data_IF_307985203048
#
_entry.id   IF_307985203048
#
_cell.length_a   1.000
_cell.length_b   1.000
_cell.length_c   1.000
_cell.angle_alpha   90.00
_cell.angle_beta   90.00
_cell.angle_gamma   90.00
#
_symmetry.space_group_name_H-M   'P 1'
#
loop_
_entity.id
_entity.type
_entity.pdbx_description
1 polymer ?
#
# COMPACT_ATOMS: atom_id res chain seq x y z
N UNK A 1 12.52 -45.66 5.48
CA UNK A 1 11.60 -44.24 5.89
C UNK A 1 12.05 -43.19 3.53
N UNK A 2 11.64 -43.33 2.85
CA UNK A 2 11.61 -42.72 1.84
C UNK A 2 11.01 -41.15 1.51
N UNK A 3 10.23 -41.04 2.79
CA UNK A 3 9.77 -39.86 2.71
C UNK A 3 10.24 -38.54 3.27
N UNK A 4 11.35 -38.85 3.85
CA UNK A 4 12.29 -37.72 3.98
C UNK A 4 13.32 -36.72 3.13
N UNK A 5 13.33 -38.10 1.92
CA UNK A 5 13.77 -37.11 0.79
C UNK A 5 13.12 -36.62 -0.21
N UNK A 6 11.76 -36.67 -0.32
CA UNK A 6 11.11 -36.35 -1.34
C UNK A 6 10.51 -34.48 -0.68
N UNK A 7 10.80 -34.80 0.77
CA UNK A 7 10.30 -33.22 1.32
C UNK A 7 11.26 -31.75 1.41
N UNK A 8 12.86 -32.74 0.76
CA UNK A 8 13.73 -32.02 0.32
C UNK A 8 13.61 -31.42 -1.19
N UNK A 9 12.80 -32.16 -1.71
CA UNK A 9 12.94 -31.94 -3.35
C UNK A 9 12.39 -31.04 -3.78
N UNK A 10 10.55 -30.73 -3.32
CA UNK A 10 9.98 -29.67 -3.17
C UNK A 10 10.13 -28.44 -2.79
N UNK A 11 10.67 -28.18 -1.95
CA UNK A 11 10.76 -26.94 -1.54
C UNK A 11 12.09 -25.86 -2.76
N UNK A 12 12.26 -26.46 -3.78
CA UNK A 12 12.60 -25.62 -4.53
C UNK A 12 12.23 -24.26 -4.91
N UNK A 13 10.80 -24.39 -4.89
CA UNK A 13 9.95 -23.06 -5.27
C UNK A 13 10.16 -21.93 -3.92
N UNK A 14 9.88 -22.73 -2.70
CA UNK A 14 10.55 -22.07 -1.21
C UNK A 14 12.02 -21.08 -1.25
N UNK A 15 12.81 -21.95 -1.72
CA UNK A 15 13.78 -21.94 -1.88
C UNK A 15 14.59 -20.61 -2.71
N UNK A 16 13.63 -21.25 -4.20
CA UNK A 16 13.86 -19.34 -5.10
C UNK A 16 13.29 -18.48 -4.43
N UNK A 17 11.94 -18.33 -3.34
CA UNK A 17 11.79 -17.49 -3.24
C UNK A 17 12.43 -16.75 -1.57
N UNK A 18 12.77 -17.62 -0.84
CA UNK A 18 14.19 -17.41 0.15
C UNK A 18 15.10 -16.77 -0.45
N UNK A 19 15.63 -16.92 -1.61
CA UNK A 19 17.25 -16.77 -2.14
C UNK A 19 16.70 -15.53 -3.28
N UNK A 20 15.56 -15.23 -3.45
CA UNK A 20 14.80 -13.66 -4.28
C UNK A 20 14.99 -13.04 -3.02
N UNK A 21 14.14 -13.36 -1.97
CA UNK A 21 13.81 -13.00 -0.80
C UNK A 21 14.97 -11.85 0.23
N UNK A 22 16.07 -12.77 -0.37
CA UNK A 22 17.52 -11.68 0.53
C UNK A 22 17.96 -10.23 -0.27
N UNK A 23 17.69 -10.43 -1.75
CA UNK A 23 17.87 -9.24 -2.44
C UNK A 23 17.05 -8.10 -2.00
N UNK A 24 16.33 -8.16 -1.40
CA UNK A 24 15.37 -7.25 -0.46
C UNK A 24 15.58 -7.32 1.01
N UNK A 25 16.96 -7.86 1.80
CA UNK A 25 16.93 -7.56 3.06
C UNK A 25 17.49 -6.44 3.27
N UNK A 26 16.52 -5.47 3.61
CA UNK A 26 16.67 -4.57 4.84
C UNK A 26 18.19 -3.50 4.38
N UNK A 27 18.27 -2.58 2.87
CA UNK A 27 19.57 -2.08 2.93
C UNK A 27 18.63 -0.69 2.80
N UNK A 28 19.17 -0.41 4.46
CA UNK A 28 18.17 1.18 5.21
C UNK A 28 19.42 2.32 5.08
N UNK A 29 20.25 1.82 3.58
CA UNK A 29 21.56 3.00 3.55
C UNK A 29 20.64 4.01 2.70
N UNK A 30 18.96 4.06 2.16
CA UNK A 30 18.61 5.24 1.66
C UNK A 30 18.36 6.47 2.75
N UNK A 31 18.64 7.68 2.23
CA UNK A 31 17.99 9.03 2.48
C UNK A 31 16.96 8.79 3.40
N UNK A 32 16.25 9.17 4.47
CA UNK A 32 15.29 9.62 5.22
C UNK A 32 14.64 10.56 4.04
N UNK A 33 13.10 10.54 3.96
CA UNK A 33 12.55 11.34 3.01
C UNK A 33 12.50 12.72 3.55
N UNK A 34 13.02 13.67 3.36
CA UNK A 34 12.97 15.02 4.23
C UNK A 34 12.17 15.84 2.78
N UNK A 35 11.64 17.08 4.04
CA UNK A 35 10.36 17.27 4.07
C UNK A 35 9.03 17.15 3.60
N UNK A 36 8.38 17.40 4.12
CA UNK A 36 6.79 16.81 4.08
C UNK A 36 5.48 17.62 3.04
N UNK A 37 5.73 18.63 2.37
CA UNK A 37 4.60 18.95 1.57
C UNK A 37 4.16 18.14 0.51
N UNK A 38 5.26 17.34 -0.08
CA UNK A 38 4.47 16.16 -0.87
C UNK A 38 4.41 16.35 -2.45
N UNK A 39 5.47 17.04 -2.64
CA UNK A 39 5.61 17.35 -4.06
C UNK A 39 6.54 15.91 -4.81
N UNK A 40 5.02 15.55 -6.29
CA UNK A 40 5.27 14.24 -7.24
C UNK A 40 6.08 15.07 -8.40
N UNK A 41 7.29 14.43 -8.82
CA UNK A 41 7.57 14.65 -10.18
C UNK A 41 7.93 13.06 -11.04
N UNK A 42 7.67 13.63 -12.13
CA UNK A 42 7.76 12.33 -13.05
C UNK A 42 8.81 12.70 -13.95
N UNK A 43 9.88 12.46 -14.32
CA UNK A 43 10.86 13.56 -15.59
C UNK A 43 11.36 11.90 -16.39
N UNK A 44 10.37 12.47 -17.52
CA UNK A 44 10.87 11.39 -18.70
C UNK A 44 10.70 10.12 -18.27
N UNK A 45 9.84 9.38 -17.29
CA UNK A 45 9.58 8.14 -17.24
C UNK A 45 9.13 7.54 -18.36
N UNK A 46 9.70 6.73 -18.29
CA UNK A 46 9.66 4.90 -19.29
C UNK A 46 9.33 3.70 -18.68
N UNK A 47 8.36 2.61 -18.64
CA UNK A 47 8.50 1.37 -18.55
C UNK A 47 8.05 0.35 -19.27
N UNK A 48 8.77 -0.72 -19.48
CA UNK A 48 8.34 -1.39 -20.34
C UNK A 48 8.18 -3.10 -19.31
N UNK A 49 7.49 -3.86 -19.67
CA UNK A 49 7.78 -5.27 -18.89
C UNK A 49 8.22 -6.50 -19.52
N UNK A 50 9.20 -7.07 -18.51
CA UNK A 50 10.00 -8.22 -19.34
C UNK A 50 9.89 -8.83 -20.51
N UNK A 51 9.98 -9.36 -21.65
CA UNK A 51 9.38 -9.87 -23.07
C UNK A 51 7.95 -8.81 -23.38
N UNK A 52 8.07 -7.50 -23.49
CA UNK A 52 7.38 -6.86 -24.84
C UNK A 52 8.72 -5.55 -24.90
N UNK A 53 8.20 -5.69 -26.47
CA UNK A 53 9.35 -4.78 -27.32
C UNK A 53 8.61 -2.87 -27.42
N UNK A 54 7.47 -2.91 -26.80
CA UNK A 54 7.05 -1.73 -26.49
C UNK A 54 6.69 -0.86 -24.98
N UNK A 55 7.10 0.03 -24.76
CA UNK A 55 6.75 0.52 -23.20
C UNK A 55 5.28 0.77 -23.14
N UNK A 56 5.17 0.13 -21.84
CA UNK A 56 3.25 0.49 -21.08
C UNK A 56 3.40 2.18 -20.87
N UNK A 57 4.64 2.75 -20.65
CA UNK A 57 4.74 4.30 -20.02
C UNK A 57 5.86 4.72 -20.99
N UNK A 58 5.42 5.65 -21.93
CA UNK A 58 6.69 6.40 -22.93
C UNK A 58 6.75 7.65 -22.64
N UNK A 59 7.74 8.12 -21.80
CA UNK A 59 8.44 9.41 -21.57
C UNK A 59 7.38 10.43 -20.82
N UNK A 60 6.58 9.83 -19.86
CA UNK A 60 6.04 10.61 -19.26
C UNK A 60 6.42 11.79 -18.80
N UNK A 61 6.22 13.08 -18.55
CA UNK A 61 6.49 13.68 -17.41
C UNK A 61 5.08 14.31 -16.56
N UNK A 62 4.95 14.65 -15.67
CA UNK A 62 4.03 15.09 -15.01
C UNK A 62 4.78 15.32 -13.62
N UNK A 63 3.99 16.81 -13.02
CA UNK A 63 4.30 17.31 -11.82
C UNK A 63 3.06 17.32 -10.52
N UNK A 64 2.73 17.44 -9.90
CA UNK A 64 1.50 16.94 -8.74
C UNK A 64 2.23 17.78 -7.68
N UNK A 65 2.00 19.15 -7.18
CA UNK A 65 1.33 20.15 -6.27
C UNK A 65 0.95 19.17 -5.07
N UNK A 66 1.98 19.81 -3.74
CA UNK A 66 1.44 19.57 -2.09
C UNK A 66 -0.13 19.76 -2.29
N UNK A 67 -0.85 18.73 -1.31
CA UNK A 67 -2.49 18.71 -1.16
C UNK A 67 -3.26 19.17 -2.25
N UNK A 68 -2.78 18.37 -3.34
CA UNK A 68 -4.11 17.88 -4.56
C UNK A 68 -4.52 16.86 -4.96
N UNK A 69 -5.49 16.26 -4.92
CA UNK A 69 -6.09 15.80 -5.79
C UNK A 69 -6.17 15.17 -6.76
N UNK A 70 -5.22 14.32 -7.40
CA UNK A 70 -5.21 13.67 -8.67
C UNK A 70 -6.53 12.63 -9.09
N UNK A 71 -6.85 12.26 -9.94
CA UNK A 71 -7.66 11.42 -10.47
C UNK A 71 -6.67 10.64 -12.04
N UNK A 72 -6.36 9.69 -11.76
CA UNK A 72 -6.12 8.59 -13.04
C UNK A 72 -6.78 8.01 -13.72
N UNK A 73 -7.71 8.77 -15.16
CA UNK A 73 -8.56 8.29 -16.06
C UNK A 73 -8.18 7.78 -17.09
N UNK A 74 -8.56 6.48 -17.57
CA UNK A 74 -8.64 6.20 -18.86
C UNK A 74 -8.90 4.88 -19.22
N UNK A 75 -8.88 4.45 -20.54
CA UNK A 75 -9.03 2.82 -20.87
C UNK A 75 -8.37 1.96 -19.60
N UNK A 76 -9.10 0.73 -20.03
CA UNK A 76 -8.56 -0.61 -19.52
C UNK A 76 -7.31 -0.78 -20.74
N UNK A 77 -5.97 -1.16 -19.63
CA UNK A 77 -4.94 -1.27 -20.59
C UNK A 77 -3.52 -0.23 -20.65
N UNK A 78 -4.20 1.63 -20.47
CA UNK A 78 -3.38 2.23 -20.49
C UNK A 78 -2.40 2.85 -19.61
N UNK A 79 -1.65 1.55 -18.85
CA UNK A 79 -0.74 1.68 -18.28
C UNK A 79 -1.17 2.00 -16.46
N UNK A 80 -2.16 3.10 -15.90
CA UNK A 80 -2.78 3.47 -14.80
C UNK A 80 -2.39 2.24 -13.61
N UNK A 81 -2.43 1.39 -13.80
CA UNK A 81 -1.79 0.42 -12.64
C UNK A 81 -0.73 0.37 -12.75
N UNK A 82 0.19 0.51 -14.11
CA UNK A 82 1.84 0.40 -14.25
C UNK A 82 2.07 1.47 -13.39
N UNK A 83 1.79 2.85 -13.65
CA UNK A 83 1.98 4.45 -13.42
C UNK A 83 2.08 4.18 -11.79
N UNK A 84 0.76 3.58 -11.34
CA UNK A 84 0.73 3.29 -10.20
C UNK A 84 1.66 2.23 -8.94
N UNK A 85 2.07 1.41 -9.52
CA UNK A 85 3.17 0.30 -9.42
C UNK A 85 4.48 1.16 -8.80
N UNK A 86 4.78 2.13 -10.38
CA UNK A 86 5.70 2.69 -10.12
C UNK A 86 5.51 3.68 -8.64
N UNK A 87 4.78 4.75 -8.64
CA UNK A 87 4.59 5.43 -7.53
C UNK A 87 4.84 4.91 -6.05
N UNK A 88 4.18 3.64 -6.20
CA UNK A 88 4.26 2.94 -5.09
C UNK A 88 5.79 1.79 -4.84
N UNK A 89 6.90 2.14 -5.95
CA UNK A 89 8.00 1.56 -5.72
C UNK A 89 8.18 0.01 -5.99
N UNK A 90 6.99 -0.34 -6.34
CA UNK A 90 6.76 -1.86 -6.73
C UNK A 90 7.31 -2.09 -8.08
N UNK A 91 7.52 -1.43 -8.82
CA UNK A 91 8.49 -1.15 -10.11
C UNK A 91 9.37 0.05 -9.91
N UNK A 92 10.72 -0.46 -10.45
CA UNK A 92 11.51 1.13 -11.49
C UNK A 92 11.16 0.55 -12.61
N UNK A 93 11.17 2.55 -13.12
CA UNK A 93 11.26 3.05 -14.38
C UNK A 93 12.50 2.02 -15.08
N UNK A 94 12.08 1.83 -16.34
CA UNK A 94 13.06 1.30 -17.38
C UNK A 94 14.08 2.79 -17.81
N UNK A 95 13.65 4.06 -17.59
CA UNK A 95 14.48 5.04 -17.58
C UNK A 95 13.37 6.25 -17.18
N UNK A 96 14.12 7.33 -17.14
CA UNK A 96 13.86 8.55 -16.04
C UNK A 96 13.60 8.29 -14.50
N UNK A 97 13.36 9.70 -13.75
CA UNK A 97 13.16 9.24 -12.76
C UNK A 97 11.83 9.89 -12.03
N UNK A 98 11.28 9.28 -10.67
CA UNK A 98 10.31 9.70 -9.69
C UNK A 98 11.18 10.18 -8.42
N UNK A 99 10.49 11.43 -8.43
CA UNK A 99 10.65 12.50 -7.22
C UNK A 99 9.84 12.74 -6.37
N UNK A 100 9.98 12.50 -5.04
CA UNK A 100 9.31 13.34 -3.81
C UNK A 100 9.90 14.17 -3.44
N UNK A 101 9.38 15.27 -3.44
CA UNK A 101 10.27 16.86 -2.72
C UNK A 101 11.69 16.78 -3.33
N UNK A 102 11.86 16.78 -4.65
CA UNK A 102 12.71 16.37 -4.42
C UNK A 102 14.23 15.66 -4.78
N UNK A 103 13.56 14.92 -4.00
CA UNK A 103 14.38 13.34 -3.93
C UNK A 103 14.18 12.02 -4.75
N UNK A 104 14.75 11.53 -5.18
CA UNK A 104 14.63 9.99 -5.94
C UNK A 104 14.34 9.15 -5.09
N UNK A 105 13.04 8.41 -5.61
CA UNK A 105 11.98 7.57 -4.48
C UNK A 105 13.14 5.97 -4.67
N UNK A 106 14.13 6.09 -5.45
CA UNK A 106 14.88 5.14 -5.43
C UNK A 106 16.05 5.31 -4.36
N UNK A 107 16.19 6.13 -4.04
CA UNK A 107 17.66 6.45 -3.14
C UNK A 107 16.94 7.13 -1.44
N UNK A 108 15.54 6.87 -1.48
CA UNK A 108 15.17 6.97 -0.24
C UNK A 108 14.76 5.92 1.07
N UNK A 109 14.57 5.68 2.02
CA UNK A 109 14.49 4.25 2.57
C UNK A 109 13.64 4.23 2.55
N UNK A 110 13.41 2.51 2.83
CA UNK A 110 12.04 1.82 2.06
C UNK A 110 11.05 2.29 3.38
N UNK A 111 11.13 2.60 4.60
CA UNK A 111 10.07 2.58 5.69
C UNK A 111 10.01 4.15 5.83
N UNK A 112 10.57 4.75 5.78
CA UNK A 112 10.65 5.97 5.53
C UNK A 112 9.91 6.73 4.45
N UNK A 113 9.82 5.79 3.14
CA UNK A 113 8.70 6.08 2.11
C UNK A 113 7.51 5.49 2.56
N UNK A 114 7.56 4.11 2.74
CA UNK A 114 5.96 3.44 3.02
C UNK A 114 5.20 4.28 4.36
N UNK A 115 5.93 4.48 5.18
CA UNK A 115 5.38 5.51 6.36
C UNK A 115 4.90 6.73 5.68
N UNK A 116 5.21 7.74 4.25
CA UNK A 116 4.92 8.89 3.75
C UNK A 116 4.30 8.34 3.02
N UNK A 117 3.78 7.20 2.46
CA UNK A 117 2.74 6.77 1.01
C UNK A 117 1.62 5.91 1.60
N UNK A 118 0.18 6.49 1.85
CA UNK A 118 -0.85 5.64 2.61
C UNK A 118 -1.46 5.13 0.75
N UNK A 119 -1.86 3.92 0.88
CA UNK A 119 -2.10 2.94 0.07
C UNK A 119 -3.77 2.63 0.90
N UNK A 120 -5.10 2.22 -0.36
CA UNK A 120 -5.98 1.69 -0.29
C UNK A 120 -5.98 0.79 -1.43
N UNK A 121 -5.86 0.35 -0.79
CA UNK A 121 -6.33 -1.40 -1.81
C UNK A 121 -7.85 -1.04 -2.79
N UNK A 122 -8.26 -1.99 -3.52
CA UNK A 122 -9.75 -1.99 -3.95
C UNK A 122 -9.90 -2.74 -2.71
N UNK A 123 -10.17 -4.08 -2.04
CA UNK A 123 -10.43 -4.86 -1.21
C UNK A 123 -9.33 -4.93 -0.01
N UNK A 124 -9.68 -4.49 0.69
CA UNK A 124 -8.88 -4.35 1.75
C UNK A 124 -8.82 -5.79 2.82
N UNK A 125 -7.90 -6.40 2.91
CA UNK A 125 -7.74 -7.84 3.73
C UNK A 125 -8.42 -7.46 5.05
N UNK A 126 -9.26 -8.13 5.76
CA UNK A 126 -9.82 -8.40 7.17
C UNK A 126 -9.48 -9.67 8.05
N UNK A 127 -8.73 -9.20 9.04
CA UNK A 127 -8.44 -10.66 9.76
C UNK A 127 -9.64 -11.10 10.21
N UNK A 128 -9.79 -12.39 10.32
CA UNK A 128 -10.78 -13.08 11.32
C UNK A 128 -10.43 -12.46 12.48
N UNK A 129 -10.18 -11.44 13.44
CA UNK A 129 -10.46 -11.00 14.22
C UNK A 129 -11.71 -9.66 14.66
N UNK A 130 -11.31 -8.86 15.85
CA UNK A 130 -12.31 -7.60 16.14
C UNK A 130 -12.31 -6.59 15.32
N UNK A 131 -12.90 -5.58 14.88
CA UNK A 131 -12.89 -4.31 14.14
C UNK A 131 -11.61 -3.69 14.57
N UNK A 132 -12.09 -3.59 16.05
CA UNK A 132 -10.71 -2.37 16.69
C UNK A 132 -9.30 -3.25 16.65
N UNK A 133 -8.70 -4.57 16.67
CA UNK A 133 -7.88 -5.00 16.29
C UNK A 133 -7.31 -4.95 15.04
N UNK A 134 -8.25 -5.08 13.87
CA UNK A 134 -8.31 -4.79 12.19
C UNK A 134 -7.89 -3.58 12.47
N UNK A 135 -8.04 -2.11 12.95
CA UNK A 135 -7.92 -0.86 12.75
C UNK A 135 -5.88 -1.23 13.41
N UNK A 136 -5.91 -1.54 14.58
CA UNK A 136 -4.95 -1.38 15.22
C UNK A 136 -3.62 -1.82 14.30
N UNK A 137 -4.00 -2.71 12.89
CA UNK A 137 -2.84 -3.11 11.95
C UNK A 137 -2.01 -1.87 11.68
N UNK A 138 -2.67 -0.89 11.70
CA UNK A 138 -2.07 0.63 11.29
C UNK A 138 -1.28 1.09 11.93
N UNK A 139 -1.43 1.02 13.14
CA UNK A 139 -0.04 1.03 14.28
C UNK A 139 -0.13 0.09 15.48
N UNK A 140 0.51 -0.63 15.82
CA UNK A 140 0.63 -2.09 16.43
C UNK A 140 0.63 -1.74 17.97
N UNK A 141 1.11 -0.35 18.24
CA UNK A 141 1.46 0.11 19.80
C UNK A 141 -0.01 1.81 19.86
N UNK A 142 -0.71 1.59 18.95
CA UNK A 142 -1.37 2.59 18.83
C UNK A 142 -2.52 2.22 20.23
N UNK A 143 -2.74 3.38 21.12
CA UNK A 143 -4.02 3.18 22.59
C UNK A 143 -5.24 3.35 22.14
N UNK A 144 -6.00 2.25 22.88
CA UNK A 144 -7.78 2.54 22.74
C UNK A 144 -8.44 3.73 22.08
N UNK A 145 -7.67 4.76 22.51
CA UNK A 145 -8.52 6.25 22.47
C UNK A 145 -8.08 6.38 20.72
N UNK A 146 -6.90 6.35 20.20
CA UNK A 146 -6.19 6.88 19.20
C UNK A 146 -7.21 5.38 17.99
N UNK A 147 -7.22 4.18 18.42
CA UNK A 147 -8.35 3.24 17.75
C UNK A 147 -9.79 3.98 17.54
N UNK A 148 -10.22 4.47 18.59
CA UNK A 148 -11.65 4.90 18.86
C UNK A 148 -11.70 6.08 17.72
N UNK A 149 -10.65 6.90 17.68
CA UNK A 149 -10.70 8.65 16.95
C UNK A 149 -10.38 7.99 15.32
N UNK A 150 -9.37 6.98 15.25
CA UNK A 150 -9.30 6.21 13.76
C UNK A 150 -10.67 5.93 13.45
N UNK A 151 -11.50 4.59 14.12
CA UNK A 151 -13.30 4.83 13.99
C UNK A 151 -14.08 5.26 13.59
N UNK A 152 -14.12 6.96 14.21
CA UNK A 152 -14.80 8.48 13.85
C UNK A 152 -14.38 9.14 13.31
N UNK A 153 -12.90 9.47 12.42
CA UNK A 153 -12.40 9.80 11.36
C UNK A 153 -12.95 9.28 10.08
N UNK A 154 -13.02 7.51 10.71
CA UNK A 154 -13.58 7.22 9.14
C UNK A 154 -15.24 6.73 8.90
N UNK A 155 -15.96 7.40 9.87
CA UNK A 155 -16.60 7.02 10.02
C UNK A 155 -17.58 5.76 10.33
N UNK A 156 -16.91 4.95 10.93
CA UNK A 156 -17.14 3.55 11.40
C UNK A 156 -17.89 3.54 13.01
N UNK A 157 -16.95 4.60 13.91
CA UNK A 157 -17.66 4.33 15.39
C UNK A 157 -18.71 3.62 15.72
N UNK A 158 -20.15 4.55 15.12
CA UNK A 158 -21.69 3.94 15.64
C UNK A 158 -21.99 3.01 15.10
N UNK A 159 -21.43 2.64 13.45
CA UNK A 159 -21.86 1.03 12.90
C UNK A 159 -21.38 0.27 13.82
N UNK A 160 -20.11 -0.15 14.15
CA UNK A 160 -19.30 -0.74 14.89
C UNK A 160 -20.26 -0.80 16.29
N UNK A 161 -20.18 0.02 17.36
CA UNK A 161 -21.21 0.48 18.61
C UNK A 161 -22.71 -0.18 18.63
N UNK A 162 -23.21 -0.37 17.71
CA UNK A 162 -24.61 -0.72 17.36
C UNK A 162 -25.11 -2.12 17.18
N UNK A 163 -23.52 -3.14 16.89
CA UNK A 163 -23.74 -4.45 17.06
C UNK A 163 -23.72 -4.61 18.51
N UNK A 164 -24.42 -6.11 19.00
CA UNK A 164 -24.99 -6.66 20.37
C UNK A 164 -23.35 -6.60 21.06
N UNK A 165 -22.22 -6.88 20.58
CA UNK A 165 -21.00 -6.91 21.07
C UNK A 165 -20.17 -5.84 20.69
N UNK A 166 -20.96 -4.40 20.41
CA UNK A 166 -19.41 -3.31 20.07
C UNK A 166 -18.37 -3.66 19.48
N UNK A 167 -17.45 -3.31 20.09
CA UNK A 167 -15.77 -3.14 20.06
C UNK A 167 -15.60 -4.83 20.13
N UNK A 168 -16.07 -5.67 20.67
CA UNK A 168 -15.97 -6.82 20.90
C UNK A 168 -16.56 -7.55 19.63
N UNK A 169 -16.95 -6.75 18.98
CA UNK A 169 -17.70 -8.09 17.50
C UNK A 169 -16.48 -8.86 16.57
N UNK A 170 -16.73 -9.99 16.54
CA UNK A 170 -16.34 -10.56 15.45
C UNK A 170 -16.49 -10.77 14.34
N UNK A 171 -15.67 -10.48 13.32
CA UNK A 171 -16.31 -9.97 11.88
C UNK A 171 -15.87 -11.40 10.92
N UNK A 172 -15.99 -12.60 11.42
CA UNK A 172 -15.53 -13.38 10.77
C UNK A 172 -14.14 -14.22 9.73
N UNK A 173 -14.55 -14.83 8.96
CA UNK A 173 -13.40 -15.22 8.03
C UNK A 173 -13.12 -14.20 7.12
N UNK A 174 -12.33 -13.24 6.69
CA UNK A 174 -12.07 -12.30 5.80
C UNK A 174 -13.22 -11.40 5.69
N UNK A 175 -13.20 -11.25 7.08
CA UNK A 175 -14.70 -9.93 7.20
C UNK A 175 -15.99 -10.34 6.59
N UNK A 176 -16.33 -11.59 6.30
CA UNK A 176 -17.61 -12.06 6.09
C UNK A 176 -18.72 -11.41 6.28
N UNK A 177 -18.81 -10.54 7.79
CA UNK A 177 -20.37 -10.32 8.21
C UNK A 177 -20.14 -8.48 7.90
N UNK A 178 -19.13 -7.95 7.29
CA UNK A 178 -18.95 -6.43 6.70
C UNK A 178 -19.48 -6.34 5.36
N UNK A 179 -20.13 -5.65 5.23
CA UNK A 179 -20.56 -4.86 4.28
C UNK A 179 -18.94 -4.41 3.32
N UNK A 180 -18.87 -4.13 1.91
CA UNK A 180 -17.75 -3.55 1.09
C UNK A 180 -17.81 -2.23 2.00
N UNK A 181 -18.66 -1.49 1.77
CA UNK A 181 -18.22 0.07 2.89
C UNK A 181 -17.92 -0.26 3.91
N UNK A 182 -18.39 -0.79 5.11
CA UNK A 182 -17.75 -1.42 6.06
C UNK A 182 -16.11 -1.63 6.22
N UNK A 183 -15.73 -2.60 5.23
CA UNK A 183 -14.56 -3.21 4.79
C UNK A 183 -13.26 -1.98 4.12
N UNK A 184 -13.95 -0.80 3.66
CA UNK A 184 -13.16 0.41 3.10
C UNK A 184 -13.38 1.30 4.82
N UNK A 185 -13.94 1.50 5.23
CA UNK A 185 -13.94 2.11 6.40
C UNK A 185 -13.31 1.95 7.39
N UNK A 186 -13.15 0.41 7.58
CA UNK A 186 -11.83 0.12 8.61
C UNK A 186 -10.25 0.39 7.71
N UNK A 187 -10.16 0.15 6.52
CA UNK A 187 -8.96 0.61 5.72
C UNK A 187 -8.67 1.94 6.23
N UNK A 188 -9.60 2.89 5.59
CA UNK A 188 -9.58 4.70 6.38
C UNK A 188 -9.22 4.63 7.52
N UNK A 189 -9.49 3.85 8.55
CA UNK A 189 -8.99 3.84 9.95
C UNK A 189 -7.69 3.77 10.00
N UNK A 190 -6.93 2.25 9.90
CA UNK A 190 -6.05 2.17 9.32
C UNK A 190 -4.73 2.89 8.86
N UNK A 191 -5.55 4.06 7.57
CA UNK A 191 -4.55 5.21 6.81
C UNK A 191 -4.73 6.19 8.03
N UNK A 192 -5.37 6.39 9.16
CA UNK A 192 -5.01 7.81 9.70
C UNK A 192 -3.63 7.63 10.74
N UNK A 193 -3.24 6.09 10.77
CA UNK A 193 -2.43 6.05 12.01
C UNK A 193 -0.92 6.28 10.48
N UNK A 194 -1.45 6.57 9.75
CA UNK A 194 0.02 6.71 8.69
C UNK A 194 -0.28 8.15 8.68
N UNK A 195 0.60 8.92 9.12
CA UNK A 195 0.95 10.55 9.56
C UNK A 195 0.30 10.89 7.98
N UNK A 196 -0.80 12.38 8.82
CA UNK A 196 -1.79 12.78 7.30
C UNK A 196 -0.85 13.87 6.24
N UNK A 197 0.40 13.11 5.91
CA UNK A 197 1.53 14.37 5.43
C UNK A 197 2.09 14.00 3.93
N UNK A 198 1.53 12.65 3.46
CA UNK A 198 2.10 12.09 2.08
C UNK A 198 0.96 11.47 1.35
N UNK A 199 1.56 10.86 0.23
CA UNK A 199 -0.03 10.33 -0.39
C UNK A 199 -1.06 9.61 -0.06
N UNK A 200 -2.00 9.38 -0.41
CA UNK A 200 -3.27 8.56 -0.27
C UNK A 200 -3.55 7.90 -2.24
N UNK A 201 -3.35 6.64 -1.74
CA UNK A 201 -3.87 6.16 -3.25
C UNK A 201 -4.90 5.19 -3.20
N UNK A 202 -6.06 5.35 -4.01
CA UNK A 202 -7.14 4.82 -4.10
C UNK A 202 -7.51 4.78 -5.28
N UNK A 203 -7.88 3.39 -5.94
CA UNK A 203 -8.43 2.86 -7.61
C UNK A 203 -9.83 3.26 -7.26
N UNK A 204 -10.49 4.12 -7.78
CA UNK A 204 -11.75 4.09 -7.90
C UNK A 204 -12.70 2.98 -8.58
N UNK A 205 -13.52 2.71 -8.59
CA UNK A 205 -14.35 1.69 -9.44
C UNK A 205 -15.51 2.58 -10.34
N UNK A 206 -14.68 2.22 -11.30
CA UNK A 206 -16.23 3.43 -12.59
C UNK A 206 -17.26 2.00 -12.73
#
# INVERSE_FOLDING_TARGET
MPELVGALSDAAPLRRILEKGTASARQTNGQKLGCTKGSLELVNVSFTYPGMDKPVIDRLNMAIKPATKVALLGPSGAGKTTLLRIFMRYLSPSSGVVLINGQNIENIDKDSFHNFVGIMPQMPYIFNTTVMENIRLGKADASDEEVYEGCRNAMIHDTIMARPHGDNTQIGEQGGFLSGGEKQRIEFARLFFKAAQGYFIRRANG
#
